data_IF_152871282906
#
_entry.id   IF_152871282906
#
_cell.length_a   1.000
_cell.length_b   1.000
_cell.length_c   1.000
_cell.angle_alpha   90.00
_cell.angle_beta   90.00
_cell.angle_gamma   90.00
#
_symmetry.space_group_name_H-M   'P 1'
#
loop_
_entity.id
_entity.type
_entity.pdbx_description
1 polymer ?
#
# COMPACT_ATOMS: atom_id res chain seq x y z
N UNK A 1 -22.64 -7.86 8.77
CA UNK A 1 -21.07 -8.27 8.81
C UNK A 1 -21.15 -7.94 7.00
N UNK A 2 -21.14 -9.66 6.64
CA UNK A 2 -20.75 -9.83 5.42
C UNK A 2 -21.39 -8.59 4.34
N UNK A 3 -22.48 -8.07 4.68
CA UNK A 3 -23.34 -6.85 3.73
C UNK A 3 -22.58 -6.05 4.07
N UNK A 4 -21.67 -5.24 5.19
CA UNK A 4 -21.59 -4.44 5.14
C UNK A 4 -19.94 -3.97 4.32
N UNK A 5 -19.53 -5.51 4.75
CA UNK A 5 -18.02 -5.11 4.06
C UNK A 5 -18.40 -5.39 3.10
N UNK A 6 -19.56 -5.71 1.64
CA UNK A 6 -19.56 -5.36 0.61
C UNK A 6 -19.62 -4.23 0.21
N UNK A 7 -19.63 -2.84 0.75
CA UNK A 7 -19.55 -1.65 0.64
C UNK A 7 -18.08 -0.83 0.48
N UNK A 8 -17.48 -1.90 1.62
CA UNK A 8 -16.03 -1.39 1.42
C UNK A 8 -15.94 0.13 1.86
N UNK A 9 -16.18 0.51 3.05
CA UNK A 9 -16.43 1.75 3.73
C UNK A 9 -15.69 1.29 4.98
N UNK A 10 -14.59 2.88 5.00
CA UNK A 10 -13.96 2.96 6.98
C UNK A 10 -15.05 2.37 7.94
N UNK A 11 -16.37 2.70 7.71
CA UNK A 11 -17.04 2.11 9.00
C UNK A 11 -17.30 1.01 9.16
N UNK A 12 -17.53 -0.02 7.63
CA UNK A 12 -17.55 -1.33 7.74
C UNK A 12 -16.48 -2.22 8.45
N UNK A 13 -14.89 -1.38 7.92
CA UNK A 13 -13.52 -1.71 7.82
C UNK A 13 -13.43 -1.74 9.79
N UNK A 14 -13.95 -0.16 10.32
CA UNK A 14 -14.09 -0.52 11.63
C UNK A 14 -14.56 -1.64 12.53
N UNK A 15 -15.66 -2.28 11.83
CA UNK A 15 -16.62 -3.37 12.94
C UNK A 15 -16.33 -4.39 12.81
N UNK A 16 -15.28 -4.59 11.38
CA UNK A 16 -14.84 -5.56 11.11
C UNK A 16 -13.45 -5.90 11.50
N UNK A 17 -13.02 -5.11 12.23
CA UNK A 17 -11.51 -5.12 13.03
C UNK A 17 -11.63 -5.61 13.74
N UNK A 18 -12.98 -4.69 14.89
CA UNK A 18 -13.23 -4.96 16.08
C UNK A 18 -14.08 -6.39 16.78
N UNK A 19 -14.52 -6.55 15.48
CA UNK A 19 -15.28 -8.13 15.34
C UNK A 19 -14.10 -9.06 15.56
N UNK A 20 -12.63 -9.07 14.88
CA UNK A 20 -11.76 -9.92 14.10
C UNK A 20 -10.43 -9.78 15.68
N UNK A 21 -10.05 -8.85 16.13
CA UNK A 21 -9.89 -8.55 17.33
C UNK A 21 -10.50 -9.37 18.68
N UNK A 22 -11.35 -9.64 18.95
CA UNK A 22 -12.12 -10.53 20.03
C UNK A 22 -11.59 -12.12 20.08
N UNK A 23 -11.09 -12.51 18.57
CA UNK A 23 -10.93 -13.91 18.87
C UNK A 23 -9.62 -13.95 18.05
N UNK A 24 -8.63 -12.96 17.26
CA UNK A 24 -7.32 -13.03 16.81
C UNK A 24 -6.38 -11.99 17.71
N UNK A 25 -5.25 -12.64 18.04
CA UNK A 25 -4.12 -11.15 17.48
C UNK A 25 -3.81 -10.71 16.34
N UNK A 26 -4.19 -9.20 16.48
CA UNK A 26 -3.74 -8.71 14.75
C UNK A 26 -1.88 -8.48 14.97
N UNK A 27 -1.39 -9.16 13.81
CA UNK A 27 -0.02 -8.70 13.91
C UNK A 27 0.41 -8.89 12.51
N UNK A 28 1.54 -7.58 12.56
CA UNK A 28 2.61 -7.69 11.04
C UNK A 28 3.30 -8.95 11.22
N UNK A 29 3.86 -8.91 9.84
CA UNK A 29 4.20 -9.59 9.68
C UNK A 29 5.94 -10.51 10.58
N UNK A 30 6.65 -9.24 10.98
CA UNK A 30 7.78 -8.91 11.70
C UNK A 30 7.96 -10.01 13.17
N UNK A 31 6.57 -9.88 13.31
CA UNK A 31 5.87 -10.69 14.76
C UNK A 31 5.45 -12.30 14.69
N UNK A 32 5.62 -12.53 13.04
CA UNK A 32 5.45 -14.17 13.54
C UNK A 32 6.13 -15.40 13.82
N UNK A 33 7.35 -15.06 14.15
CA UNK A 33 8.26 -15.95 15.11
C UNK A 33 7.55 -15.73 16.53
N UNK A 34 6.51 -14.98 17.37
CA UNK A 34 6.12 -15.18 18.41
C UNK A 34 5.22 -15.79 17.73
N UNK A 35 5.48 -16.98 19.27
CA UNK A 35 4.51 -18.31 19.06
C UNK A 35 3.05 -17.77 19.85
N UNK A 36 2.11 -17.94 18.88
CA UNK A 36 0.95 -17.34 19.14
C UNK A 36 -0.19 -18.66 18.38
N UNK A 37 -1.30 -19.04 19.01
CA UNK A 37 -1.47 -20.39 19.20
C UNK A 37 -2.90 -19.83 17.88
N UNK A 38 -3.59 -18.64 18.10
CA UNK A 38 -4.48 -17.73 17.20
C UNK A 38 -4.12 -16.19 17.05
N UNK A 39 -3.80 -16.28 15.49
CA UNK A 39 -3.59 -14.98 14.73
C UNK A 39 -3.89 -14.25 13.44
N UNK A 40 -4.15 -13.37 13.35
CA UNK A 40 -4.32 -12.94 12.14
C UNK A 40 -3.21 -11.54 11.50
N UNK A 41 -2.35 -12.08 10.48
CA UNK A 41 -1.48 -11.33 10.06
C UNK A 41 -2.43 -10.43 9.02
N UNK A 42 -2.18 -8.93 9.49
CA UNK A 42 -2.88 -7.93 8.80
C UNK A 42 -2.01 -7.39 7.61
N UNK A 43 -1.89 -8.24 6.21
CA UNK A 43 -1.39 -6.92 5.27
C UNK A 43 -2.29 -6.10 4.66
N UNK A 44 -1.55 -4.85 4.00
CA UNK A 44 -1.65 -4.21 3.08
C UNK A 44 -0.80 -3.94 1.87
N UNK A 45 -1.25 -3.93 0.88
CA UNK A 45 -0.75 -3.62 0.05
C UNK A 45 -1.01 -2.61 -1.19
N UNK A 46 0.03 -1.92 -0.66
CA UNK A 46 -0.67 -0.03 -1.48
C UNK A 46 -0.02 0.03 -2.91
N UNK A 47 -1.13 -0.16 -3.21
CA UNK A 47 -0.89 -0.09 -5.12
C UNK A 47 -1.09 1.07 -5.53
N UNK A 48 -1.93 2.37 -4.67
CA UNK A 48 -2.66 3.57 -5.63
C UNK A 48 -2.67 5.11 -4.74
N UNK A 49 -2.48 4.65 -3.08
CA UNK A 49 -2.72 5.82 -2.68
C UNK A 49 -1.97 5.55 -1.20
N UNK A 50 -0.90 6.53 -0.71
CA UNK A 50 -0.68 6.49 0.57
C UNK A 50 -0.84 7.25 1.57
N UNK A 51 -2.14 7.94 0.95
CA UNK A 51 -3.23 8.61 2.17
C UNK A 51 -4.58 7.73 2.31
N UNK A 52 -4.71 6.94 1.81
CA UNK A 52 -5.87 5.52 1.96
C UNK A 52 -4.80 4.95 2.84
N UNK A 53 -3.44 4.31 2.77
CA UNK A 53 -3.14 3.79 3.48
C UNK A 53 -2.62 4.33 4.86
N UNK A 54 -2.55 6.02 5.08
CA UNK A 54 -2.50 6.68 5.79
C UNK A 54 -3.68 6.15 6.77
N UNK A 55 -4.89 6.61 6.16
CA UNK A 55 -6.04 6.79 7.19
C UNK A 55 -6.08 5.09 7.84
N UNK A 56 -6.34 4.05 7.21
CA UNK A 56 -6.60 2.62 7.67
C UNK A 56 -5.67 2.58 8.88
N UNK A 57 -4.19 3.01 8.75
CA UNK A 57 -3.25 3.18 9.89
C UNK A 57 -3.59 4.02 11.31
N UNK A 58 -4.30 5.07 10.87
CA UNK A 58 -4.93 5.68 12.05
C UNK A 58 -5.98 5.23 12.52
N UNK A 59 -6.97 3.93 11.59
CA UNK A 59 -7.91 3.79 12.26
C UNK A 59 -7.44 2.17 13.03
N UNK A 60 -6.14 2.03 12.41
CA UNK A 60 -5.62 0.30 13.19
C UNK A 60 -5.13 0.98 14.78
N UNK A 61 -3.95 1.67 14.33
CA UNK A 61 -3.69 2.55 15.70
C UNK A 61 -4.67 2.58 16.67
N UNK A 62 -5.69 3.84 16.63
CA UNK A 62 -6.56 3.38 17.34
C UNK A 62 -7.32 2.62 17.86
N UNK A 63 -8.00 1.20 17.03
CA UNK A 63 -8.02 0.41 17.68
C UNK A 63 -7.08 -1.12 18.15
N UNK A 64 -6.04 -0.28 18.37
CA UNK A 64 -4.85 -1.47 18.96
C UNK A 64 -3.99 -2.30 17.97
N UNK A 65 -4.76 -2.20 16.95
CA UNK A 65 -4.26 -3.21 15.79
C UNK A 65 -2.79 -2.61 14.91
N UNK A 66 -1.97 -3.69 14.73
CA UNK A 66 -1.05 -3.13 13.47
C UNK A 66 -0.76 -4.15 12.57
N UNK A 67 -0.84 -3.33 11.30
CA UNK A 67 -0.32 -4.11 10.33
C UNK A 67 0.84 -4.22 9.34
N UNK A 68 1.15 -4.77 8.49
CA UNK A 68 2.55 -4.36 7.99
C UNK A 68 2.11 -3.83 6.18
N UNK A 69 2.47 -2.72 5.55
CA UNK A 69 1.61 -2.09 5.10
C UNK A 69 3.22 -2.61 3.69
N UNK A 70 2.99 -3.00 2.32
CA UNK A 70 3.89 -3.40 1.30
C UNK A 70 3.49 -2.13 0.68
N UNK A 71 4.48 -0.88 0.37
CA UNK A 71 4.76 -0.17 -0.13
C UNK A 71 5.61 -0.46 -1.70
N UNK A 72 5.59 -0.21 -3.21
CA UNK A 72 5.93 0.16 -4.05
C UNK A 72 6.89 1.44 -4.24
N UNK A 73 8.32 0.71 -4.22
CA UNK A 73 9.30 1.84 -4.37
C UNK A 73 9.26 3.33 -5.17
N UNK A 74 8.78 2.88 -6.20
CA UNK A 74 8.33 4.01 -7.21
C UNK A 74 7.68 3.35 -8.45
N UNK A 75 5.89 4.32 -8.29
CA UNK A 75 4.77 3.42 -9.11
C UNK A 75 3.94 4.99 -9.86
N UNK A 76 3.31 4.83 -10.67
CA UNK A 76 2.64 5.64 -11.29
C UNK A 76 1.72 6.62 -10.48
N UNK A 77 1.08 6.39 -9.25
CA UNK A 77 0.56 6.74 -8.30
C UNK A 77 1.33 7.72 -6.99
N UNK A 78 2.69 7.27 -6.73
CA UNK A 78 2.98 7.76 -5.93
C UNK A 78 5.00 7.40 -5.73
N UNK A 79 5.55 8.33 -5.33
CA UNK A 79 6.90 8.02 -5.31
C UNK A 79 7.68 8.65 -4.00
N UNK A 80 8.28 7.03 -3.28
CA UNK A 80 8.39 7.56 -2.19
C UNK A 80 9.88 8.22 -1.97
N UNK A 81 10.29 8.77 -2.67
CA UNK A 81 11.81 9.92 -2.83
C UNK A 81 10.80 11.20 -2.85
N UNK A 82 9.72 11.56 -3.20
CA UNK A 82 9.02 12.60 -3.23
C UNK A 82 8.99 12.56 -1.71
N UNK A 83 8.66 14.05 -1.16
CA UNK A 83 8.87 14.62 0.38
C UNK A 83 7.33 14.40 1.09
N UNK A 84 6.28 14.83 0.77
CA UNK A 84 5.03 14.46 0.88
C UNK A 84 4.71 13.25 0.98
N UNK A 85 5.09 12.26 0.06
CA UNK A 85 5.02 10.82 0.16
C UNK A 85 5.77 10.43 1.51
N UNK A 86 7.18 10.29 1.08
CA UNK A 86 7.46 9.58 2.28
C UNK A 86 7.05 10.39 3.84
N UNK A 87 7.15 11.77 3.76
CA UNK A 87 6.48 12.08 5.10
C UNK A 87 5.07 11.24 5.59
N UNK A 88 4.42 11.02 4.41
CA UNK A 88 2.98 9.99 4.85
C UNK A 88 3.91 8.80 4.94
N UNK A 89 4.42 8.13 4.34
CA UNK A 89 5.45 6.19 5.25
C UNK A 89 5.38 6.62 6.29
N UNK A 90 6.27 8.05 6.82
CA UNK A 90 6.40 7.65 8.07
C UNK A 90 6.26 8.34 9.06
N UNK A 91 4.83 8.74 8.66
CA UNK A 91 4.03 8.58 9.20
C UNK A 91 3.10 7.23 9.85
N UNK A 92 2.71 6.69 8.70
CA UNK A 92 2.26 5.21 9.03
C UNK A 92 3.30 4.25 9.70
N UNK A 93 4.61 4.32 9.69
CA UNK A 93 5.71 3.99 10.51
C UNK A 93 6.07 4.17 11.96
N UNK A 94 5.40 5.01 12.37
CA UNK A 94 5.66 5.93 13.55
C UNK A 94 4.22 5.72 14.38
N UNK A 95 3.11 5.38 13.41
CA UNK A 95 2.16 4.57 14.24
C UNK A 95 2.23 3.29 15.00
N UNK A 96 3.85 2.65 14.44
CA UNK A 96 4.20 1.47 15.10
C UNK A 96 3.82 0.68 14.12
N UNK A 97 3.21 0.78 12.49
CA UNK A 97 2.92 -0.57 11.65
C UNK A 97 4.62 -0.73 11.07
N UNK A 98 4.60 -1.92 10.74
CA UNK A 98 5.58 -2.27 10.07
C UNK A 98 5.38 -1.66 8.27
N UNK A 99 6.57 -1.68 7.75
CA UNK A 99 6.82 -0.96 6.98
C UNK A 99 7.49 -2.70 5.80
N UNK A 100 6.90 -3.05 4.70
CA UNK A 100 7.73 -4.12 3.64
C UNK A 100 7.65 -3.48 2.24
N UNK A 101 8.41 -4.14 1.38
CA UNK A 101 8.76 -4.10 -0.08
C UNK A 101 7.51 -4.82 -0.66
N UNK A 102 6.62 -3.80 -1.72
CA UNK A 102 5.94 -4.22 -2.73
C UNK A 102 6.82 -4.65 -3.81
N UNK A 103 7.83 -5.51 -4.42
CA UNK A 103 8.06 -5.67 -5.63
C UNK A 103 7.50 -5.80 -7.00
N UNK A 104 8.17 -5.41 -7.98
CA UNK A 104 7.54 -5.59 -8.81
C UNK A 104 8.82 -6.00 -9.92
N UNK A 105 8.72 -7.42 -10.46
CA UNK A 105 9.22 -8.14 -11.33
C UNK A 105 9.00 -7.72 -12.74
N UNK A 106 8.09 -7.48 -13.31
CA UNK A 106 8.24 -6.76 -14.50
C UNK A 106 9.24 -6.09 -14.75
N UNK A 107 8.94 -4.67 -13.66
CA UNK A 107 9.50 -3.79 -13.52
C UNK A 107 11.33 -4.11 -13.24
N UNK A 108 11.77 -4.86 -12.40
CA UNK A 108 13.11 -5.72 -12.21
C UNK A 108 13.84 -6.10 -13.78
N UNK A 109 12.70 -6.69 -14.74
CA UNK A 109 13.21 -7.64 -15.98
C UNK A 109 13.32 -6.66 -16.37
N UNK A 110 12.89 -5.64 -16.70
CA UNK A 110 13.40 -4.33 -17.59
C UNK A 110 15.01 -3.54 -17.33
N UNK A 111 15.06 -3.77 -16.23
CA UNK A 111 16.36 -3.17 -15.79
C UNK A 111 17.30 -4.23 -16.58
N UNK A 112 17.68 -5.79 -16.71
CA UNK A 112 18.39 -6.45 -17.06
C UNK A 112 19.62 -6.88 -16.16
N UNK A 113 19.22 -6.87 -14.90
CA UNK A 113 19.94 -7.08 -14.05
C UNK A 113 19.72 -8.07 -13.14
N UNK A 114 20.59 -8.17 -12.22
CA UNK A 114 20.44 -9.63 -10.99
C UNK A 114 19.00 -9.03 -10.19
N UNK A 115 18.23 -9.64 -10.31
CA UNK A 115 16.94 -9.74 -9.76
C UNK A 115 16.93 -9.19 -8.16
N UNK A 116 17.83 -10.31 -7.76
CA UNK A 116 17.99 -10.54 -6.19
C UNK A 116 19.02 -8.88 -5.82
N UNK A 117 19.92 -9.10 -6.20
CA UNK A 117 20.66 -7.17 -5.91
C UNK A 117 20.08 -6.17 -6.04
N UNK A 118 18.85 -6.05 -7.20
CA UNK A 118 18.01 -5.32 -7.45
C UNK A 118 17.16 -4.80 -6.27
N UNK A 119 16.38 -6.04 -5.74
CA UNK A 119 15.37 -6.84 -4.48
C UNK A 119 16.04 -5.57 -3.40
N UNK A 120 17.58 -6.06 -2.87
CA UNK A 120 18.10 -5.76 -1.70
C UNK A 120 18.76 -4.28 -1.48
N UNK A 121 19.04 -4.18 -3.51
CA UNK A 121 18.77 -2.29 -3.54
C UNK A 121 17.80 -1.83 -2.73
N UNK A 122 16.45 -2.18 -3.48
CA UNK A 122 15.43 -1.45 -3.03
C UNK A 122 14.79 -1.31 -1.39
N UNK A 123 14.99 -2.66 -0.99
CA UNK A 123 14.99 -2.64 0.35
C UNK A 123 16.15 -2.04 1.15
N UNK A 124 17.30 -1.69 0.86
CA UNK A 124 18.60 -0.87 1.53
C UNK A 124 18.35 0.41 1.59
N UNK A 125 17.20 1.00 0.19
CA UNK A 125 16.95 2.12 0.14
C UNK A 125 16.11 2.58 0.89
N UNK A 126 15.11 1.93 0.75
CA UNK A 126 13.97 1.85 1.84
C UNK A 126 14.02 1.45 3.63
N UNK A 127 15.00 0.81 3.46
CA UNK A 127 15.35 0.76 5.23
C UNK A 127 16.20 2.47 5.67
N UNK A 128 16.94 3.02 4.92
CA UNK A 128 17.80 4.13 4.42
C UNK A 128 16.58 5.25 4.71
N UNK A 129 15.71 5.37 4.15
CA UNK A 129 14.64 6.43 4.18
C UNK A 129 14.06 6.38 5.81
N UNK A 130 13.76 5.39 5.99
CA UNK A 130 12.68 5.05 7.06
C UNK A 130 13.28 4.86 8.85
N UNK A 131 15.24 4.83 8.58
CA UNK A 131 15.90 4.50 9.28
C UNK A 131 15.52 3.21 10.23
N UNK A 132 15.16 2.21 9.72
CA UNK A 132 14.60 0.99 9.74
C UNK A 132 15.12 -0.33 8.89
N UNK A 133 15.03 -1.30 9.75
CA UNK A 133 15.43 -2.68 8.96
C UNK A 133 14.13 -2.53 8.36
N UNK A 134 13.76 -3.35 7.03
CA UNK A 134 12.84 -4.22 6.34
C UNK A 134 12.80 -5.47 6.56
N UNK A 135 11.82 -6.38 6.81
CA UNK A 135 11.86 -7.83 7.13
C UNK A 135 11.17 -8.80 6.18
N UNK A 136 10.14 -7.60 5.45
CA UNK A 136 9.16 -8.10 4.78
C UNK A 136 9.04 -7.81 3.30
N UNK A 137 8.47 -9.03 2.58
CA UNK A 137 8.56 -8.35 1.00
C UNK A 137 7.18 -8.97 1.10
N UNK A 138 6.74 -8.46 -0.33
CA UNK A 138 5.45 -9.03 -1.15
C UNK A 138 5.57 -8.61 -2.70
N UNK A 139 4.89 -9.41 -3.83
CA UNK A 139 5.22 -9.61 -4.80
C UNK A 139 3.91 -8.52 -5.63
N UNK A 140 3.83 -7.80 -6.26
CA UNK A 140 3.22 -6.85 -6.54
C UNK A 140 2.10 -7.70 -8.23
N UNK A 141 1.00 -7.81 -8.41
CA UNK A 141 0.65 -8.39 -9.85
C UNK A 141 0.72 -9.38 -10.16
N UNK A 142 0.33 -10.13 -8.57
CA UNK A 142 0.50 -11.89 -9.27
C UNK A 142 -0.12 -12.18 -10.02
N UNK A 143 -1.31 -12.15 -10.22
CA UNK A 143 -2.11 -12.41 -10.94
C UNK A 143 -1.93 -12.45 -12.54
N UNK A 144 -1.47 -11.41 -13.34
CA UNK A 144 -0.73 -10.70 -13.96
C UNK A 144 0.46 -11.35 -15.44
N UNK A 145 1.25 -12.08 -14.03
CA UNK A 145 2.09 -12.77 -14.66
C UNK A 145 2.52 -14.03 -15.27
N UNK A 146 2.96 -14.28 -16.09
CA UNK A 146 3.20 -16.20 -16.18
C UNK A 146 4.19 -16.67 -15.40
N UNK A 147 4.67 -15.88 -15.04
CA UNK A 147 5.95 -16.51 -14.35
C UNK A 147 6.02 -16.63 -13.00
N UNK A 148 6.12 -18.02 -12.67
CA UNK A 148 6.39 -17.97 -10.96
C UNK A 148 6.84 -16.89 -9.30
N UNK A 149 7.18 -16.64 -8.72
CA UNK A 149 7.44 -16.26 -7.79
C UNK A 149 9.23 -16.35 -7.64
N UNK A 150 10.25 -15.54 -8.39
CA UNK A 150 11.79 -15.98 -8.27
C UNK A 150 12.31 -15.53 -7.01
N UNK A 151 11.19 -14.95 -5.99
CA UNK A 151 11.60 -14.97 -4.71
C UNK A 151 10.96 -15.75 -3.44
N UNK A 152 10.45 -17.07 -4.16
CA UNK A 152 9.42 -17.92 -2.95
C UNK A 152 10.06 -18.17 -2.11
N UNK A 153 11.12 -19.13 -2.50
CA UNK A 153 12.32 -19.18 -1.02
C UNK A 153 13.39 -17.85 -0.60
N UNK A 154 13.28 -16.96 -0.83
CA UNK A 154 14.36 -16.03 -0.38
C UNK A 154 14.14 -16.09 0.81
N UNK A 155 16.23 -16.47 1.14
CA UNK A 155 16.47 -16.35 2.66
C UNK A 155 16.84 -14.52 2.85
N UNK A 156 16.53 -14.51 4.40
CA UNK A 156 16.62 -13.42 4.89
C UNK A 156 15.72 -12.38 5.28
N UNK A 157 14.32 -12.52 4.19
CA UNK A 157 13.23 -11.42 4.63
C UNK A 157 12.27 -12.81 4.17
N UNK A 158 10.74 -11.93 5.24
CA UNK A 158 9.66 -12.58 5.18
C UNK A 158 8.95 -12.69 3.94
N UNK A 159 8.83 -13.64 3.19
CA UNK A 159 7.35 -13.36 1.95
C UNK A 159 6.37 -13.92 2.01
N UNK A 160 5.29 -12.70 2.00
CA UNK A 160 4.17 -12.65 2.23
C UNK A 160 3.47 -14.02 1.50
N UNK A 161 3.94 -14.48 0.36
CA UNK A 161 3.12 -15.47 -0.49
C UNK A 161 4.20 -16.78 0.03
N UNK A 162 4.89 -17.23 1.45
CA UNK A 162 5.19 -18.13 2.15
C UNK A 162 3.79 -18.86 1.76
N UNK A 163 4.27 -20.41 0.84
CA UNK A 163 3.13 -21.28 1.67
C UNK A 163 2.21 -21.51 2.97
N UNK A 164 3.35 -21.53 4.17
CA UNK A 164 2.60 -21.10 5.51
C UNK A 164 1.84 -20.30 5.57
N UNK A 165 2.28 -19.05 5.32
CA UNK A 165 1.56 -17.46 5.55
C UNK A 165 0.11 -17.70 4.94
N UNK A 166 0.14 -18.46 3.36
CA UNK A 166 -1.06 -18.27 2.96
C UNK A 166 -1.82 -19.38 3.17
N UNK A 167 -1.51 -20.24 3.83
CA UNK A 167 -2.56 -21.91 3.90
C UNK A 167 -3.70 -21.15 4.05
N UNK A 168 -4.22 -20.24 4.92
CA UNK A 168 -5.60 -19.58 5.04
C UNK A 168 -5.19 -17.94 5.06
N UNK A 169 -5.75 -17.32 3.48
CA UNK A 169 -5.81 -16.72 3.27
C UNK A 169 -6.88 -15.84 2.33
N UNK A 170 -7.48 -14.88 2.77
CA UNK A 170 -8.16 -13.75 2.66
C UNK A 170 -8.07 -12.60 1.99
N UNK A 171 -8.54 -11.99 0.81
CA UNK A 171 -8.39 -10.65 0.39
C UNK A 171 -9.09 -10.04 -0.39
N UNK A 172 -9.66 -8.55 -0.36
CA UNK A 172 -10.28 -8.01 -0.67
C UNK A 172 -9.70 -7.21 -2.41
N UNK A 173 -9.24 -8.01 -3.23
CA UNK A 173 -8.66 -7.67 -4.32
C UNK A 173 -10.02 -7.44 -5.35
N UNK A 174 -9.93 -6.52 -6.21
CA UNK A 174 -10.61 -5.98 -7.04
C UNK A 174 -11.98 -5.93 -6.42
N UNK A 175 -11.97 -5.28 -5.48
CA UNK A 175 -13.21 -4.78 -4.66
C UNK A 175 -13.98 -5.75 -4.73
N UNK A 176 -14.03 -7.59 -4.30
CA UNK A 176 -14.60 -8.39 -4.44
C UNK A 176 -13.81 -9.30 -2.79
N UNK A 177 -14.85 -10.18 -2.20
CA UNK A 177 -14.43 -11.37 -1.41
C UNK A 177 -14.42 -12.30 -2.21
N UNK A 178 -13.83 -13.65 -1.67
CA UNK A 178 -14.32 -15.01 -1.67
C UNK A 178 -15.06 -15.22 -0.46
N UNK A 179 -16.20 -15.34 -0.79
CA UNK A 179 -17.39 -15.54 0.73
C UNK A 179 -17.06 -16.44 1.31
N UNK A 180 -16.59 -17.96 0.46
CA UNK A 180 -16.15 -19.06 1.65
C UNK A 180 -15.21 -18.66 2.38
N UNK A 181 -14.27 -17.75 2.16
CA UNK A 181 -12.96 -17.74 2.80
C UNK A 181 -13.49 -16.77 3.60
N UNK A 182 -14.27 -15.74 3.42
CA UNK A 182 -15.34 -14.39 4.28
C UNK A 182 -15.41 -15.35 5.51
N UNK A 183 -16.53 -16.20 5.09
CA UNK A 183 -17.73 -16.78 6.04
C UNK A 183 -16.60 -17.46 7.03
N UNK A 184 -15.58 -18.50 6.96
CA UNK A 184 -14.57 -18.85 6.88
C UNK A 184 -13.64 -18.23 8.81
N UNK A 185 -13.10 -16.57 7.96
CA UNK A 185 -12.17 -16.08 9.10
C UNK A 185 -13.94 -15.57 10.10
N UNK A 186 -15.04 -14.88 9.41
CA UNK A 186 -15.99 -14.34 10.41
C UNK A 186 -16.44 -15.70 11.53
N UNK A 187 -16.69 -17.08 11.27
CA UNK A 187 -16.88 -17.97 12.05
C UNK A 187 -15.38 -18.27 12.92
N UNK A 188 -14.35 -17.61 12.73
CA UNK A 188 -13.62 -18.29 13.85
C UNK A 188 -12.55 -19.32 13.34
N UNK A 189 -12.91 -19.96 12.54
CA UNK A 189 -13.06 -21.69 11.69
C UNK A 189 -11.04 -21.35 11.53
N UNK A 190 -10.90 -20.32 10.84
CA UNK A 190 -9.15 -20.43 11.31
C UNK A 190 -8.56 -20.20 11.93
N UNK A 191 -7.36 -20.76 12.24
CA UNK A 191 -6.49 -20.34 13.91
C UNK A 191 -5.21 -19.40 13.46
N UNK A 192 -4.76 -19.29 11.77
CA UNK A 192 -3.82 -18.54 11.77
C UNK A 192 -3.73 -17.99 10.14
N UNK A 193 -4.40 -16.52 10.17
CA UNK A 193 -5.05 -16.43 8.72
C UNK A 193 -4.19 -15.18 8.27
N UNK A 194 -3.67 -14.82 6.95
CA UNK A 194 -3.44 -14.41 6.12
C UNK A 194 -4.86 -13.15 5.99
N UNK A 195 -4.80 -11.82 6.30
CA UNK A 195 -6.03 -11.07 5.71
C UNK A 195 -4.93 -9.63 4.69
N UNK A 196 -5.01 -9.70 3.55
CA UNK A 196 -4.67 -8.81 2.71
C UNK A 196 -5.81 -7.53 2.25
N UNK A 197 -5.52 -6.83 2.39
CA UNK A 197 -6.61 -5.48 2.45
C UNK A 197 -5.91 -4.44 1.24
N UNK A 198 -6.44 -4.01 0.52
CA UNK A 198 -5.91 -2.43 -0.51
C UNK A 198 -6.31 -1.73 0.30
N UNK A 199 -5.95 -0.46 0.56
CA UNK A 199 -6.11 0.58 1.03
C UNK A 199 -7.20 1.32 0.06
N UNK A 200 -6.78 1.53 -1.20
CA UNK A 200 -7.53 2.63 -2.03
C UNK A 200 -8.72 2.00 -2.19
N UNK A 201 -9.42 0.72 -2.11
CA UNK A 201 -10.47 0.26 -2.45
C UNK A 201 -11.73 0.78 -1.62
N UNK A 202 -10.96 1.38 0.01
CA UNK A 202 -11.56 1.49 0.99
C UNK A 202 -12.56 3.05 0.99
N UNK A 203 -14.00 3.13 1.40
CA UNK A 203 -14.20 5.15 0.83
C UNK A 203 -14.47 5.47 2.14
N UNK A 204 -15.36 6.80 2.39
CA UNK A 204 -15.82 7.28 3.43
C UNK A 204 -17.22 6.61 3.16
N UNK A 205 -18.17 6.73 1.76
CA UNK A 205 -19.73 6.82 1.84
C UNK A 205 -19.47 5.26 0.61
N UNK A 206 -19.97 4.95 0.63
CA UNK A 206 -20.93 3.44 0.07
C UNK A 206 -20.78 3.94 -1.91
N UNK A 207 -19.81 3.66 -2.66
CA UNK A 207 -19.75 4.22 -3.48
C UNK A 207 -19.65 2.65 -5.02
N UNK A 208 -19.81 2.75 -5.99
CA UNK A 208 -19.81 1.58 -7.28
C UNK A 208 -18.38 1.19 -7.30
N UNK A 209 -18.12 0.25 -7.79
CA UNK A 209 -16.53 -0.30 -7.82
C UNK A 209 -15.83 1.08 -9.09
N UNK A 210 -16.64 1.21 -9.76
CA UNK A 210 -15.80 2.48 -11.42
C UNK A 210 -15.37 3.22 -10.37
N UNK A 211 -16.25 3.73 -10.15
CA UNK A 211 -16.02 5.27 -8.81
C UNK A 211 -14.97 5.56 -8.09
N UNK A 212 -14.29 4.50 -7.68
CA UNK A 212 -13.23 4.18 -7.07
C UNK A 212 -11.96 4.71 -7.36
N UNK A 213 -12.05 4.20 -9.23
CA UNK A 213 -11.12 4.19 -10.00
C UNK A 213 -10.77 5.87 -9.99
N UNK A 214 -12.22 6.10 -10.80
CA UNK A 214 -12.26 7.67 -11.22
C UNK A 214 -12.02 8.96 -10.03
N UNK A 215 -12.04 8.18 -8.54
CA UNK A 215 -11.70 9.16 -7.60
C UNK A 215 -10.40 9.24 -7.62
N UNK A 216 -10.00 8.06 -7.46
CA UNK A 216 -8.08 7.97 -7.75
C UNK A 216 -7.66 8.67 -8.83
N UNK A 217 -8.38 8.69 -9.58
CA UNK A 217 -7.67 9.51 -11.31
C UNK A 217 -7.71 10.59 -11.33
N UNK A 218 -9.08 11.58 -10.82
CA UNK A 218 -9.34 12.47 -10.31
C UNK A 218 -8.33 13.46 -9.50
N UNK A 219 -8.22 12.47 -8.47
CA UNK A 219 -6.90 13.10 -7.40
C UNK A 219 -5.78 13.36 -7.79
N UNK A 220 -5.11 12.34 -9.08
CA UNK A 220 -3.62 12.80 -9.83
C UNK A 220 -3.71 14.01 -10.74
N UNK A 221 -5.18 13.99 -11.12
CA UNK A 221 -4.98 15.16 -11.93
C UNK A 221 -5.09 16.15 -11.62
N UNK A 222 -6.11 16.61 -10.25
CA UNK A 222 -5.50 17.44 -9.31
C UNK A 222 -4.56 18.06 -8.76
N UNK A 223 -3.16 16.99 -7.96
CA UNK A 223 -2.19 16.85 -8.13
C UNK A 223 -1.18 17.29 -9.08
N UNK A 224 -1.51 17.43 -10.42
CA UNK A 224 -0.60 17.69 -11.79
C UNK A 224 -0.84 18.93 -11.85
N UNK A 225 -2.79 19.47 -11.74
CA UNK A 225 -2.63 20.56 -12.09
C UNK A 225 -2.49 21.66 -10.82
N UNK A 226 -2.26 21.44 -9.55
CA UNK A 226 -1.33 21.98 -8.38
C UNK A 226 -0.41 22.65 -8.86
N UNK A 227 0.56 21.64 -9.33
CA UNK A 227 2.21 21.50 -9.70
C UNK A 227 1.75 22.58 -11.01
N UNK A 228 1.31 22.36 -11.89
CA UNK A 228 1.25 23.17 -13.28
C UNK A 228 1.18 24.76 -12.74
N UNK A 229 0.14 24.96 -12.10
CA UNK A 229 -0.25 26.78 -11.74
C UNK A 229 1.03 27.15 -10.79
N UNK A 230 1.60 25.76 -9.49
CA UNK A 230 2.87 26.33 -9.38
C UNK A 230 4.29 26.61 -10.21
N UNK A 231 4.36 25.75 -11.45
CA UNK A 231 5.09 26.40 -12.56
C UNK A 231 4.83 27.80 -13.34
N UNK A 232 3.58 27.67 -13.26
CA UNK A 232 2.64 29.32 -13.54
C UNK A 232 3.54 30.40 -13.23
N UNK A 233 2.97 30.02 -11.82
CA UNK A 233 3.67 31.61 -11.38
C UNK A 233 5.28 31.52 -10.69
N UNK A 234 6.11 30.58 -11.33
CA UNK A 234 7.50 30.77 -11.08
C UNK A 234 7.52 30.99 -12.70
N UNK A 235 6.96 31.19 -13.35
CA UNK A 235 7.75 31.70 -14.94
C UNK A 235 6.92 33.57 -14.68
N UNK A 236 5.50 33.59 -14.42
CA UNK A 236 5.68 34.69 -14.47
C UNK A 236 5.59 35.94 -13.29
N UNK A 237 6.97 35.13 -12.83
CA UNK A 237 7.87 36.12 -10.82
C UNK A 237 8.62 36.01 -12.05
N UNK A 238 9.28 35.05 -12.90
CA UNK A 238 10.36 35.22 -13.05
C UNK A 238 11.21 37.06 -14.09
N UNK A 239 12.20 37.67 -13.28
CA UNK A 239 12.25 38.61 -13.88
C UNK A 239 12.87 38.56 -15.71
N UNK A 240 13.08 37.34 -16.01
CA UNK A 240 13.50 36.66 -17.52
C UNK A 240 12.36 37.00 -18.17
N UNK A 241 11.57 36.08 -17.87
CA UNK A 241 10.18 36.19 -18.48
C UNK A 241 9.55 37.73 -18.35
N UNK A 242 9.72 38.57 -17.37
CA UNK A 242 8.79 40.02 -17.71
C UNK A 242 9.82 40.68 -18.73
N UNK A 243 11.27 40.84 -18.60
CA UNK A 243 12.27 41.30 -19.75
C UNK A 243 11.88 41.16 -21.08
N UNK A 244 11.35 39.89 -21.37
CA UNK A 244 11.42 38.87 -22.47
C UNK A 244 10.08 39.44 -23.07
N UNK A 245 9.59 39.39 -22.35
CA UNK A 245 7.81 40.08 -22.45
C UNK A 245 7.82 41.13 -23.37
N UNK A 246 8.48 42.34 -22.74
CA UNK A 246 8.61 43.57 -22.52
C UNK A 246 9.19 43.82 -23.97
N UNK A 247 10.35 42.99 -24.50
CA UNK A 247 10.99 42.52 -25.64
C UNK A 247 10.24 42.92 -26.53
N UNK A 248 9.58 41.13 -26.31
CA UNK A 248 8.49 41.19 -27.71
C UNK A 248 6.76 41.94 -28.26
N UNK A 249 6.74 42.58 -26.75
CA UNK A 249 5.74 43.48 -27.25
C UNK A 249 5.97 44.70 -27.60
N UNK A 250 7.11 45.38 -27.57
CA UNK A 250 7.78 46.32 -28.40
C UNK A 250 8.03 46.14 -29.89
N UNK A 251 7.95 45.17 -30.30
CA UNK A 251 8.36 44.24 -31.85
C UNK A 251 6.87 44.35 -32.32
N UNK A 252 5.55 44.80 -32.07
CA UNK A 252 4.24 44.41 -32.77
C UNK A 252 3.83 45.67 -32.80
#
# INVERSE_FOLDING_TARGET
MIDDLKNFTYEAYIKFLELLRQNFRIIPFCEISKQHDSFLILRHDVDASLEAALKMAKIEHKLGARATYFVLFSYKFYNLLERDDLATLREISRLGHEIGLHYDVATYEGYGQDLRKTLDTEIGLLGHLLGRKIFSIARHNVSLMTGGDPFKNIKGYINAYDPELCRNYVSDSCRSWFLKDLARLLDFSYKKVQLLIHPFLWTEDVCERDAVLERLFQGIERKNNDYKQMWLEVWHKSPKVKEYDKLTENRK
#
